data_IF_855011202549
#
_entry.id   IF_855011202549
#
_cell.length_a   1.000
_cell.length_b   1.000
_cell.length_c   1.000
_cell.angle_alpha   90.00
_cell.angle_beta   90.00
_cell.angle_gamma   90.00
#
_symmetry.space_group_name_H-M   'P 1'
#
loop_
_entity.id
_entity.type
_entity.pdbx_description
1 polymer ?
#
# COMPACT_ATOMS: atom_id res chain seq x y z
N UNK A 1 -18.72 6.30 -26.59
CA UNK A 1 -18.51 6.37 -24.85
C UNK A 1 -17.52 7.56 -24.60
N UNK A 2 -18.34 8.97 -24.74
CA UNK A 2 -17.07 10.34 -24.61
C UNK A 2 -16.66 10.28 -22.97
N UNK A 3 -17.42 10.16 -22.64
CA UNK A 3 -17.57 10.53 -20.58
C UNK A 3 -16.33 9.49 -20.38
N UNK A 4 -16.35 8.04 -20.85
CA UNK A 4 -15.37 7.06 -20.17
C UNK A 4 -14.29 7.41 -20.65
N UNK A 5 -13.93 7.63 -22.19
CA UNK A 5 -12.81 7.84 -22.29
C UNK A 5 -11.93 9.43 -21.48
N UNK A 6 -12.38 10.39 -21.57
CA UNK A 6 -12.40 11.58 -20.83
C UNK A 6 -11.73 11.48 -19.53
N UNK A 7 -12.23 10.81 -18.69
CA UNK A 7 -12.30 10.20 -17.18
C UNK A 7 -11.16 9.90 -17.38
N UNK A 8 -10.11 8.96 -18.13
CA UNK A 8 -9.33 7.70 -18.32
C UNK A 8 -8.00 8.71 -18.89
N UNK A 9 -8.25 9.86 -19.46
CA UNK A 9 -7.40 11.30 -19.92
C UNK A 9 -7.43 11.97 -18.98
N UNK A 10 -8.27 12.29 -17.61
CA UNK A 10 -8.09 13.08 -16.70
C UNK A 10 -7.36 12.33 -15.79
N UNK A 11 -7.11 11.29 -15.90
CA UNK A 11 -6.67 10.09 -14.58
C UNK A 11 -5.27 10.51 -15.15
N UNK A 12 -4.88 10.21 -16.35
CA UNK A 12 -3.75 10.03 -16.96
C UNK A 12 -2.93 11.63 -16.68
N UNK A 13 -3.60 12.72 -16.55
CA UNK A 13 -3.20 14.04 -16.60
C UNK A 13 -2.91 14.44 -15.20
N UNK A 14 -3.95 13.51 -14.06
CA UNK A 14 -3.21 13.85 -12.77
C UNK A 14 -2.01 12.99 -12.43
N UNK A 15 -2.19 11.44 -12.53
CA UNK A 15 -1.15 10.76 -12.33
C UNK A 15 0.43 11.33 -13.13
N UNK A 16 0.47 12.28 -14.44
CA UNK A 16 1.29 13.25 -14.82
C UNK A 16 1.95 14.00 -13.74
N UNK A 17 1.42 14.93 -12.96
CA UNK A 17 1.44 15.71 -12.08
C UNK A 17 2.80 15.46 -11.21
N UNK A 18 3.36 14.12 -10.93
CA UNK A 18 4.27 13.57 -9.11
C UNK A 18 5.45 13.05 -10.85
N UNK A 19 5.27 12.74 -11.79
CA UNK A 19 6.20 12.05 -12.53
C UNK A 19 7.33 13.42 -12.72
N UNK A 20 8.42 13.22 -13.11
CA UNK A 20 9.78 14.19 -12.96
C UNK A 20 11.10 13.98 -13.91
N UNK A 21 11.43 14.56 -14.52
CA UNK A 21 13.14 14.06 -15.19
C UNK A 21 13.94 14.68 -14.00
N UNK A 22 15.40 13.53 -13.90
CA UNK A 22 16.07 14.03 -13.18
C UNK A 22 15.94 14.28 -11.27
N UNK A 23 15.99 14.97 -10.99
CA UNK A 23 15.85 14.84 -9.50
C UNK A 23 15.32 15.75 -8.43
N UNK A 24 14.49 15.13 -7.25
CA UNK A 24 14.28 16.40 -6.64
C UNK A 24 13.97 15.62 -5.26
N UNK A 25 14.09 16.69 -4.42
CA UNK A 25 14.96 16.82 -2.84
C UNK A 25 15.73 15.70 -2.80
N UNK A 26 17.15 15.12 -3.33
CA UNK A 26 17.72 14.41 -3.61
C UNK A 26 17.75 12.81 -3.92
N UNK A 27 16.03 12.77 -4.32
CA UNK A 27 15.70 11.27 -5.16
C UNK A 27 15.33 11.44 -6.33
N UNK A 28 15.51 10.03 -7.45
CA UNK A 28 14.95 10.38 -8.22
C UNK A 28 13.41 9.84 -7.86
N UNK A 29 12.77 9.88 -8.90
CA UNK A 29 11.72 9.22 -9.37
C UNK A 29 11.49 7.60 -8.98
N UNK A 30 11.97 6.89 -9.69
CA UNK A 30 12.19 5.27 -8.97
C UNK A 30 12.22 5.27 -7.13
N UNK A 31 13.45 5.99 -6.25
CA UNK A 31 14.00 6.03 -5.56
C UNK A 31 12.56 6.78 -4.62
N UNK A 32 11.66 7.54 -5.13
CA UNK A 32 10.64 8.02 -4.59
C UNK A 32 9.32 7.37 -4.27
N UNK A 33 9.37 6.44 -5.57
CA UNK A 33 8.62 5.28 -5.87
C UNK A 33 8.67 4.26 -4.61
N UNK A 34 10.22 3.80 -4.65
CA UNK A 34 10.79 2.89 -3.56
C UNK A 34 10.15 3.45 -1.93
N UNK A 35 10.57 4.43 -1.95
CA UNK A 35 10.33 4.61 -0.22
C UNK A 35 9.06 5.23 0.50
N UNK A 36 8.17 5.37 -0.88
CA UNK A 36 6.53 4.87 -0.84
C UNK A 36 6.10 3.68 -0.90
N UNK A 37 6.46 2.96 -1.49
CA UNK A 37 6.10 1.52 -0.84
C UNK A 37 6.25 1.19 -0.03
N UNK A 38 7.71 1.35 0.63
CA UNK A 38 8.21 0.69 1.62
C UNK A 38 7.28 1.56 2.80
N UNK A 39 6.91 2.56 3.05
CA UNK A 39 6.21 3.59 3.98
C UNK A 39 4.48 2.90 4.04
N UNK A 40 4.17 2.54 2.99
CA UNK A 40 2.55 2.01 2.73
C UNK A 40 2.60 0.52 2.53
N UNK A 41 3.60 -0.34 2.76
CA UNK A 41 3.86 -1.70 2.81
C UNK A 41 3.61 -2.56 4.47
N UNK A 42 2.45 -3.71 4.45
CA UNK A 42 2.53 -4.33 5.38
C UNK A 42 3.86 -4.74 5.52
N UNK A 43 4.17 -5.07 6.79
CA UNK A 43 5.37 -6.13 6.88
C UNK A 43 5.92 -7.19 6.31
N UNK A 44 4.83 -8.01 5.59
CA UNK A 44 5.12 -9.56 5.01
C UNK A 44 6.24 -8.76 3.37
N UNK A 45 5.42 -7.71 3.23
CA UNK A 45 5.81 -6.61 1.80
C UNK A 45 6.69 -5.49 1.71
N UNK A 46 7.50 -5.58 3.18
CA UNK A 46 9.07 -5.00 2.94
C UNK A 46 10.11 -5.45 2.81
N UNK A 47 10.20 -6.31 1.95
CA UNK A 47 11.58 -7.18 1.80
C UNK A 47 12.07 -6.77 0.60
N UNK A 48 13.42 -7.30 0.18
CA UNK A 48 13.92 -6.58 -1.05
C UNK A 48 12.87 -7.18 -2.26
N UNK A 49 13.01 -8.56 -2.48
CA UNK A 49 12.36 -9.13 -3.77
C UNK A 49 10.96 -8.41 -3.95
N UNK A 50 10.02 -8.33 -2.92
CA UNK A 50 8.93 -7.43 -2.76
C UNK A 50 8.95 -6.10 -3.58
N UNK A 51 9.75 -5.43 -3.01
CA UNK A 51 10.26 -3.64 -3.53
C UNK A 51 10.77 -4.02 -4.94
N UNK A 52 11.36 -4.76 -5.21
CA UNK A 52 11.98 -5.02 -7.10
C UNK A 52 10.68 -5.47 -7.99
N UNK A 53 10.03 -6.48 -7.36
CA UNK A 53 8.85 -6.58 -8.03
C UNK A 53 7.90 -5.72 -8.47
N UNK A 54 7.23 -4.60 -6.89
CA UNK A 54 6.41 -3.78 -7.15
C UNK A 54 7.42 -2.42 -7.75
N UNK A 55 8.08 -2.24 -7.98
CA UNK A 55 8.88 -1.49 -8.89
C UNK A 55 9.45 -1.06 -10.04
N UNK A 56 8.72 -2.73 -10.82
CA UNK A 56 9.31 -3.08 -12.01
C UNK A 56 10.77 -3.18 -12.29
N UNK A 57 11.98 -3.55 -11.18
CA UNK A 57 13.23 -3.74 -11.38
C UNK A 57 13.80 -4.76 -11.06
N UNK A 58 15.25 -4.72 -11.31
CA UNK A 58 15.93 -6.06 -11.19
C UNK A 58 16.22 -5.95 -9.47
N UNK A 59 16.52 -7.18 -9.14
CA UNK A 59 17.08 -7.20 -7.99
C UNK A 59 17.88 -6.67 -7.54
N UNK A 60 19.25 -6.44 -8.58
CA UNK A 60 20.66 -5.73 -8.90
C UNK A 60 20.18 -3.88 -8.40
N UNK A 61 19.16 -4.02 -9.29
CA UNK A 61 18.51 -2.31 -9.52
C UNK A 61 18.21 -1.99 -8.11
N UNK A 62 17.05 -2.65 -7.23
CA UNK A 62 16.07 -2.81 -6.11
C UNK A 62 17.49 -2.33 -5.26
N UNK A 63 18.56 -3.31 -4.92
CA UNK A 63 19.69 -3.39 -4.12
C UNK A 63 19.91 -1.74 -3.77
N UNK A 64 20.10 -1.57 -5.30
CA UNK A 64 20.91 -0.28 -5.61
C UNK A 64 20.43 1.11 -4.61
N UNK A 65 18.96 1.20 -5.17
CA UNK A 65 18.16 1.94 -4.86
C UNK A 65 17.80 1.85 -2.94
N UNK A 66 17.93 0.68 -2.33
CA UNK A 66 17.67 0.21 -0.93
C UNK A 66 19.21 0.70 -0.10
N UNK A 67 20.01 0.81 -0.69
CA UNK A 67 21.80 1.37 -0.82
C UNK A 67 21.38 3.01 -0.80
N UNK A 68 21.41 3.26 -1.20
CA UNK A 68 20.93 4.78 -1.75
C UNK A 68 20.11 5.46 -0.33
N UNK A 69 18.82 4.82 -0.39
CA UNK A 69 17.91 5.53 0.73
C UNK A 69 18.50 5.19 2.08
N UNK A 70 19.56 4.47 2.29
CA UNK A 70 19.84 3.79 3.54
C UNK A 70 20.99 4.69 4.05
N UNK A 71 22.00 5.36 3.10
CA UNK A 71 23.10 5.78 2.63
C UNK A 71 22.25 7.65 3.17
N UNK A 72 21.15 7.86 2.66
CA UNK A 72 20.10 8.95 3.34
C UNK A 72 19.55 8.91 4.74
N UNK A 73 20.01 8.25 5.21
CA UNK A 73 19.13 7.53 6.80
C UNK A 73 17.67 7.09 6.52
N UNK A 74 17.38 7.34 4.83
CA UNK A 74 15.82 7.37 5.24
C UNK A 74 15.25 5.71 5.41
N UNK A 75 15.91 4.77 5.30
CA UNK A 75 15.42 3.24 5.84
C UNK A 75 16.63 2.40 6.24
N UNK A 76 16.38 1.53 7.24
CA UNK A 76 17.26 0.52 7.87
C UNK A 76 16.86 -0.82 7.07
N UNK A 77 17.75 -1.71 7.40
CA UNK A 77 17.19 -3.06 7.17
C UNK A 77 17.34 -3.37 9.14
N UNK A 78 16.55 -4.46 8.77
CA UNK A 78 16.33 -5.43 10.51
C UNK A 78 16.28 -6.86 9.56
N UNK A 79 16.44 -7.56 10.54
CA UNK A 79 16.19 -8.99 10.20
C UNK A 79 14.41 -9.34 10.44
N UNK A 80 14.42 -10.20 9.72
CA UNK A 80 12.61 -10.17 9.44
C UNK A 80 12.33 -11.08 10.66
N UNK A 81 10.96 -10.89 11.21
CA UNK A 81 10.68 -11.42 12.07
C UNK A 81 10.15 -12.94 11.51
N UNK A 82 9.84 -12.96 9.98
CA UNK A 82 9.36 -14.40 9.60
C UNK A 82 9.87 -14.95 9.46
N UNK A 83 10.88 -14.49 8.94
CA UNK A 83 12.50 -15.53 8.42
C UNK A 83 13.88 -15.03 8.91
N UNK A 84 14.34 -15.40 10.09
CA UNK A 84 15.54 -14.45 10.85
C UNK A 84 16.81 -14.45 9.45
N UNK A 85 16.64 -15.52 8.14
CA UNK A 85 17.34 -15.77 7.27
C UNK A 85 17.33 -14.50 6.31
N UNK A 86 16.15 -13.74 6.27
CA UNK A 86 15.29 -12.79 5.62
C UNK A 86 15.82 -11.26 6.14
N UNK A 87 15.96 -10.41 5.51
CA UNK A 87 15.87 -9.28 5.76
C UNK A 87 15.06 -8.32 5.47
N UNK A 88 13.98 -7.68 6.56
CA UNK A 88 12.87 -6.54 6.42
C UNK A 88 13.35 -5.04 6.09
N UNK A 89 12.88 -4.00 5.52
CA UNK A 89 13.00 -2.54 5.28
C UNK A 89 12.38 -2.00 5.52
N UNK A 90 12.92 -1.45 7.03
CA UNK A 90 11.83 -0.25 7.77
C UNK A 90 12.61 1.11 6.81
N UNK A 91 11.17 1.75 7.03
CA UNK A 91 11.55 3.34 7.06
C UNK A 91 11.84 3.60 8.35
N UNK A 92 12.80 4.68 8.55
CA UNK A 92 12.95 5.52 9.25
C UNK A 92 12.06 6.75 9.76
N UNK A 93 12.23 7.42 10.39
CA UNK A 93 11.66 8.53 11.12
C UNK A 93 11.79 9.97 10.33
N UNK A 94 13.06 10.05 9.80
CA UNK A 94 13.71 10.50 8.84
C UNK A 94 12.72 10.35 7.59
N UNK A 95 12.68 9.52 7.39
CA UNK A 95 12.17 8.59 5.74
C UNK A 95 10.64 8.97 5.33
N UNK A 96 9.94 8.80 6.92
CA UNK A 96 8.73 9.26 6.82
C UNK A 96 8.54 10.82 7.09
N UNK A 97 9.08 11.46 7.65
CA UNK A 97 9.33 13.03 8.00
C UNK A 97 9.55 13.58 5.95
N UNK A 98 10.12 12.70 5.44
CA UNK A 98 11.06 13.04 3.79
C UNK A 98 9.52 13.02 2.84
N UNK A 99 9.20 11.61 2.83
CA UNK A 99 7.07 11.16 2.66
C UNK A 99 6.10 12.55 2.59
N UNK A 100 5.97 12.43 4.03
CA UNK A 100 5.37 14.24 4.79
C UNK A 100 5.36 15.33 4.10
N UNK A 101 6.59 15.65 3.71
CA UNK A 101 7.14 17.33 3.35
C UNK A 101 7.35 17.43 2.02
N UNK A 102 8.04 16.67 1.38
CA UNK A 102 8.71 16.39 0.21
C UNK A 102 8.21 15.35 -1.06
N UNK A 103 7.29 14.48 -0.52
CA UNK A 103 6.79 13.63 -1.77
C UNK A 103 6.13 14.24 -2.92
N UNK A 104 6.54 14.25 -4.26
CA UNK A 104 6.10 14.98 -4.95
C UNK A 104 4.28 14.65 -5.55
N UNK A 105 4.15 13.21 -5.39
CA UNK A 105 2.50 12.83 -5.01
C UNK A 105 1.84 13.86 -4.01
N UNK A 106 2.28 14.42 -3.30
CA UNK A 106 1.16 15.44 -2.15
C UNK A 106 0.88 15.93 -2.58
N UNK A 107 0.79 17.09 -4.09
CA UNK A 107 -0.13 17.69 -4.90
C UNK A 107 -1.23 17.39 -5.02
N UNK A 108 -1.09 16.03 -5.65
CA UNK A 108 -2.34 15.06 -6.22
C UNK A 108 -2.90 14.66 -4.30
N UNK A 109 -2.48 14.11 -3.86
CA UNK A 109 -3.00 13.82 -2.46
C UNK A 109 -3.84 14.97 -1.57
N UNK A 110 -3.42 16.25 -1.87
CA UNK A 110 -3.96 17.27 -1.25
C UNK A 110 -5.11 17.79 -2.27
N UNK A 111 -5.09 17.52 -3.40
CA UNK A 111 -6.07 17.96 -3.93
C UNK A 111 -7.27 17.12 -4.73
N UNK A 112 -6.99 15.69 -3.93
CA UNK A 112 -8.05 14.54 -3.39
C UNK A 112 -9.04 14.72 -2.93
N UNK A 113 -7.98 15.08 -1.03
CA UNK A 113 -8.27 15.63 -0.21
C UNK A 113 -8.69 16.75 0.14
N UNK A 114 -9.05 17.89 -0.99
CA UNK A 114 -9.86 19.06 -1.00
C UNK A 114 -11.25 18.95 -1.63
N UNK A 115 -11.73 17.96 -2.32
CA UNK A 115 -12.74 17.56 -2.73
C UNK A 115 -13.83 17.48 -1.23
N UNK A 116 -13.89 17.08 -0.32
CA UNK A 116 -14.08 16.32 0.94
C UNK A 116 -14.40 14.70 0.87
N UNK A 117 -14.52 14.59 2.15
CA UNK A 117 -14.66 12.89 2.56
C UNK A 117 -15.58 11.94 1.55
N UNK A 118 -16.60 12.84 1.57
CA UNK A 118 -17.56 12.11 0.64
C UNK A 118 -17.30 11.43 -1.00
N UNK A 119 -17.05 12.89 -1.57
CA UNK A 119 -16.27 12.67 -3.37
C UNK A 119 -15.00 11.93 -2.72
N UNK A 120 -14.08 12.16 -1.84
CA UNK A 120 -12.93 11.15 -1.42
C UNK A 120 -13.37 9.53 -1.92
N UNK A 121 -14.32 9.22 -0.98
CA UNK A 121 -14.62 7.87 -0.57
C UNK A 121 -14.90 7.60 -2.38
N UNK A 122 -16.00 8.39 -2.74
CA UNK A 122 -16.90 7.84 -4.08
C UNK A 122 -15.54 7.81 -5.46
N UNK A 123 -14.64 8.92 -5.40
CA UNK A 123 -13.54 8.58 -6.21
C UNK A 123 -12.48 7.44 -5.99
N UNK A 124 -12.16 7.42 -4.81
CA UNK A 124 -11.58 5.43 -4.08
C UNK A 124 -12.51 4.72 -4.61
N UNK A 125 -13.84 4.68 -4.02
CA UNK A 125 -14.69 3.46 -4.67
C UNK A 125 -14.66 3.26 -6.46
N UNK A 126 -15.04 4.34 -6.79
CA UNK A 126 -15.06 3.96 -8.25
C UNK A 126 -13.65 3.70 -9.18
N UNK A 127 -12.33 4.21 -8.96
CA UNK A 127 -11.17 3.74 -9.16
C UNK A 127 -10.89 2.60 -8.38
N UNK A 128 -11.15 1.69 -7.34
CA UNK A 128 -11.86 0.32 -6.73
C UNK A 128 -12.44 -0.34 -7.84
N UNK A 129 -13.04 -0.36 -8.44
CA UNK A 129 -13.91 -1.02 -9.21
C UNK A 129 -13.52 -0.67 -10.61
N UNK A 130 -12.51 0.16 -11.00
CA UNK A 130 -12.22 0.20 -12.41
C UNK A 130 -11.02 -0.89 -12.19
N UNK A 131 -10.53 -0.56 -11.02
CA UNK A 131 -8.81 -2.04 -11.07
C UNK A 131 -9.31 -3.38 -10.77
N UNK A 132 -10.95 -3.74 -10.53
CA UNK A 132 -11.62 -4.92 -9.82
C UNK A 132 -12.08 -5.21 -11.70
N UNK A 133 -12.07 -4.30 -12.85
CA UNK A 133 -12.47 -4.99 -14.11
C UNK A 133 -11.34 -5.22 -14.61
N UNK A 134 -10.43 -4.43 -14.49
CA UNK A 134 -8.73 -4.62 -15.45
C UNK A 134 -8.65 -5.86 -14.58
N UNK A 135 -8.30 -6.44 -13.49
CA UNK A 135 -7.85 -7.79 -12.72
C UNK A 135 -8.46 -8.63 -13.64
N UNK A 136 -9.91 -8.53 -13.58
CA UNK A 136 -10.72 -9.59 -14.57
C UNK A 136 -9.49 -9.89 -15.96
N UNK A 137 -9.58 -9.28 -16.62
CA UNK A 137 -8.76 -9.01 -17.86
C UNK A 137 -6.92 -9.68 -17.76
N UNK A 138 -6.91 -10.02 -16.09
CA UNK A 138 -5.39 -10.80 -16.43
C UNK A 138 -4.33 -10.24 -15.80
N UNK A 139 -4.49 -8.62 -15.47
CA UNK A 139 -3.17 -7.93 -15.06
C UNK A 139 -3.74 -8.28 -13.46
N UNK A 140 -1.93 -8.69 -13.12
CA UNK A 140 -1.87 -8.96 -11.74
C UNK A 140 -1.46 -7.52 -11.14
N UNK A 141 -2.15 -7.12 -10.28
CA UNK A 141 -1.21 -6.30 -9.55
C UNK A 141 -0.25 -6.58 -8.64
N UNK A 142 1.03 -5.48 -8.89
CA UNK A 142 2.07 -6.33 -8.26
C UNK A 142 1.67 -5.85 -6.40
N UNK A 143 1.00 -5.03 -6.46
CA UNK A 143 0.26 -4.51 -4.69
C UNK A 143 -0.67 -4.26 -4.59
N UNK A 144 -1.82 -4.43 -4.05
CA UNK A 144 -3.20 -4.14 -3.37
C UNK A 144 -3.38 -4.13 -1.84
N UNK A 145 -4.44 -3.41 -1.49
CA UNK A 145 -4.47 -3.02 -0.18
C UNK A 145 -5.04 -4.38 1.02
N UNK A 146 -4.06 -4.72 1.89
CA UNK A 146 -4.45 -6.16 2.90
C UNK A 146 -6.09 -6.39 2.79
N UNK A 147 -6.44 -5.51 3.64
CA UNK A 147 -7.95 -5.46 3.71
C UNK A 147 -8.91 -6.35 3.18
N UNK A 148 -8.42 -6.40 1.67
CA UNK A 148 -9.32 -6.69 0.18
C UNK A 148 -8.02 -7.90 -0.64
N UNK A 149 -7.93 -9.11 0.71
CA UNK A 149 -7.03 -9.80 0.41
C UNK A 149 -7.82 -11.00 0.86
N UNK A 150 -8.00 -12.22 0.08
CA UNK A 150 -8.46 -13.54 0.02
C UNK A 150 -8.03 -14.07 1.35
N UNK A 151 -6.56 -13.95 1.78
CA UNK A 151 -5.64 -14.45 2.99
C UNK A 151 -6.32 -13.97 3.75
N UNK A 152 -6.86 -12.51 3.91
CA UNK A 152 -7.14 -12.04 5.55
C UNK A 152 -8.03 -12.78 5.85
N UNK A 153 -8.44 -13.36 7.34
CA UNK A 153 -9.21 -13.36 7.87
C UNK A 153 -9.41 -13.09 9.42
N UNK A 154 -10.77 -13.11 9.67
CA UNK A 154 -11.11 -12.13 11.21
C UNK A 154 -11.03 -13.33 12.24
N UNK A 155 -10.59 -13.17 13.23
CA UNK A 155 -10.37 -13.94 14.34
C UNK A 155 -11.84 -13.67 14.81
N UNK A 156 -12.05 -15.01 14.85
CA UNK A 156 -13.48 -15.21 15.77
C UNK A 156 -13.64 -15.08 17.56
N UNK A 157 -13.74 -14.44 18.42
CA UNK A 157 -13.49 -13.61 19.61
C UNK A 157 -13.60 -15.27 20.74
N UNK A 158 -12.24 -16.17 20.41
CA UNK A 158 -12.19 -16.87 21.39
C UNK A 158 -12.37 -16.62 22.82
N UNK A 159 -13.36 -17.53 23.24
CA UNK A 159 -14.16 -17.20 25.04
C UNK A 159 -12.68 -17.41 25.92
N UNK A 160 -11.85 -16.98 25.67
CA UNK A 160 -10.32 -16.91 26.68
C UNK A 160 -10.64 -15.61 26.68
N UNK A 161 -10.80 -15.24 28.34
CA UNK A 161 -10.16 -14.20 29.36
C UNK A 161 -9.06 -14.11 29.28
N UNK A 162 -8.33 -12.98 28.38
CA UNK A 162 -6.67 -12.59 29.00
C UNK A 162 -6.33 -12.11 27.26
N UNK A 163 -5.97 -10.82 27.44
CA UNK A 163 -4.83 -10.11 26.57
C UNK A 163 -5.55 -9.99 25.29
N UNK A 164 -5.92 -9.06 25.04
CA UNK A 164 -6.03 -8.22 23.43
C UNK A 164 -4.90 -8.76 22.63
N UNK A 165 -5.10 -8.62 21.19
CA UNK A 165 -3.28 -9.15 20.58
C UNK A 165 -3.87 -9.22 18.83
N UNK A 166 -5.15 -9.52 18.08
CA UNK A 166 -5.16 -9.24 17.07
C UNK A 166 -6.34 -9.82 16.31
N UNK A 167 -7.43 -8.82 15.52
CA UNK A 167 -8.44 -8.87 15.53
C UNK A 167 -8.46 -9.59 14.31
N UNK A 168 -7.03 -10.31 13.50
CA UNK A 168 -7.09 -10.48 11.79
C UNK A 168 -6.28 -11.05 12.02
N UNK A 169 -6.03 -12.41 10.70
CA UNK A 169 -5.35 -13.28 10.47
C UNK A 169 -4.38 -13.40 9.34
N UNK A 170 -3.15 -13.37 8.76
CA UNK A 170 -3.47 -13.55 7.37
C UNK A 170 -3.10 -15.02 7.14
N UNK A 171 -3.92 -16.05 6.92
CA UNK A 171 -3.84 -17.36 6.45
C UNK A 171 -2.43 -17.81 5.69
N UNK A 172 -1.72 -17.19 4.46
CA UNK A 172 -1.08 -17.12 3.90
C UNK A 172 0.46 -17.66 4.92
N UNK A 173 0.76 -16.39 5.80
CA UNK A 173 2.29 -16.36 6.60
C UNK A 173 1.65 -16.86 7.91
N UNK A 174 0.34 -17.57 7.87
CA UNK A 174 0.13 -17.78 9.43
C UNK A 174 0.11 -17.01 10.63
N UNK A 175 0.23 -15.69 10.29
CA UNK A 175 0.39 -14.68 11.03
C UNK A 175 -0.59 -13.70 11.20
N UNK A 176 -0.73 -13.09 13.05
CA UNK A 176 -1.89 -11.88 13.62
C UNK A 176 -1.60 -10.75 12.80
N UNK A 177 -2.32 -10.16 12.29
CA UNK A 177 -2.51 -8.53 11.54
C UNK A 177 -3.19 -7.89 12.38
N UNK A 178 -2.51 -6.74 12.91
CA UNK A 178 -3.65 -5.54 13.19
C UNK A 178 -4.25 -4.52 12.65
N UNK A 179 -5.16 -3.65 12.87
CA UNK A 179 -6.39 -3.37 12.18
C UNK A 179 -5.18 -2.18 11.18
N UNK A 180 -4.18 -1.63 11.70
CA UNK A 180 -3.65 -0.63 10.92
C UNK A 180 -3.06 -1.15 9.73
N UNK A 181 -2.52 -2.25 9.95
CA UNK A 181 -1.04 -3.45 9.27
C UNK A 181 -2.51 -3.96 8.01
N UNK A 182 -3.74 -3.90 8.38
CA UNK A 182 -4.98 -4.40 7.14
C UNK A 182 -5.36 -2.97 5.72
N UNK A 183 -4.73 -1.80 6.28
CA UNK A 183 -4.72 -0.91 5.57
C UNK A 183 -3.19 -0.46 4.66
N UNK A 184 -2.68 -1.47 4.51
CA UNK A 184 -1.11 -1.05 4.22
C UNK A 184 -1.29 -2.32 2.57
N UNK A 185 -0.33 -2.15 1.85
CA UNK A 185 -0.22 -2.66 0.68
C UNK A 185 0.58 -4.09 1.26
N UNK A 186 -0.15 -5.19 0.35
CA UNK A 186 0.82 -5.98 0.01
C UNK A 186 0.72 -6.94 -1.13
N UNK A 187 1.71 -7.31 -1.38
CA UNK A 187 2.38 -7.95 -2.22
C UNK A 187 1.71 -9.34 -2.90
N UNK A 188 1.38 -9.78 -1.52
CA UNK A 188 0.61 -11.55 -2.07
C UNK A 188 -0.57 -11.12 -1.93
N UNK A 189 -0.79 -9.96 -2.30
CA UNK A 189 -2.31 -9.94 -2.48
C UNK A 189 -2.82 -10.56 -3.53
N UNK A 190 -3.93 -11.53 -3.24
CA UNK A 190 -4.44 -11.94 -3.89
C UNK A 190 -6.28 -12.32 -4.10
N UNK A 191 -6.85 -11.53 -5.15
CA UNK A 191 -8.52 -11.07 -5.23
C UNK A 191 -9.38 -12.42 -4.88
N UNK A 192 -10.29 -12.57 -3.88
CA UNK A 192 -10.89 -13.57 -3.71
C UNK A 192 -11.49 -14.03 -5.09
N UNK A 193 -11.94 -14.76 -5.98
CA UNK A 193 -12.24 -14.96 -7.36
C UNK A 193 -13.59 -15.01 -7.27
N UNK A 194 -14.64 -15.59 -5.55
CA UNK A 194 -15.78 -15.68 -5.26
C UNK A 194 -16.10 -15.42 -3.98
N UNK A 195 -16.42 -13.88 -3.97
CA UNK A 195 -17.24 -13.86 -2.95
C UNK A 195 -18.19 -12.78 -2.72
N UNK A 196 -19.48 -12.65 -2.59
CA UNK A 196 -20.09 -11.51 -2.92
C UNK A 196 -19.57 -11.05 -1.62
N UNK A 197 -20.11 -9.01 -1.89
CA UNK A 197 -19.27 -7.89 -1.41
C UNK A 197 -20.30 -7.87 0.59
N UNK A 198 -18.91 -8.32 1.39
CA UNK A 198 -18.87 -8.03 2.99
C UNK A 198 -19.07 -6.52 3.00
N UNK A 199 -20.14 -5.57 2.77
CA UNK A 199 -20.14 -4.29 2.76
C UNK A 199 -20.74 -3.54 3.84
N UNK A 200 -20.90 -4.85 5.00
CA UNK A 200 -21.60 -4.20 5.69
C UNK A 200 -21.27 -4.22 7.61
N UNK A 201 -20.02 -4.37 7.83
CA UNK A 201 -19.34 -4.15 9.32
C UNK A 201 -18.24 -3.67 8.93
N UNK A 202 -17.45 -2.52 8.37
CA UNK A 202 -16.38 -2.39 8.05
C UNK A 202 -16.84 -0.94 8.60
N UNK A 203 -17.94 -0.40 8.09
CA UNK A 203 -18.16 1.13 8.47
C UNK A 203 -19.11 1.28 9.63
N UNK A 204 -19.60 0.18 10.10
CA UNK A 204 -19.96 0.86 12.01
C UNK A 204 -18.89 0.57 12.72
N UNK A 205 -17.03 0.40 12.40
CA UNK A 205 -16.59 0.33 13.19
C UNK A 205 -15.28 2.05 12.55
N UNK A 206 -15.80 2.59 11.41
CA UNK A 206 -15.45 3.47 11.65
C UNK A 206 -16.46 4.87 12.08
N UNK A 207 -17.56 4.64 12.09
CA UNK A 207 -18.13 5.53 12.70
C UNK A 207 -17.79 5.81 14.41
N UNK A 208 -17.21 4.41 14.89
CA UNK A 208 -17.22 4.33 16.31
C UNK A 208 -15.94 4.65 16.49
N UNK A 209 -14.73 4.94 15.74
CA UNK A 209 -13.26 5.11 15.99
C UNK A 209 -12.81 6.48 16.06
N UNK A 210 -14.02 7.66 15.51
CA UNK A 210 -13.51 8.90 15.27
C UNK A 210 -14.60 9.34 15.53
N UNK A 211 -15.12 9.06 16.86
CA UNK A 211 -15.57 9.66 17.72
C UNK A 211 -14.34 9.98 19.62
#
# INVERSE_FOLDING_TARGET
MPLAREAVELLIQAARVWYFEGNQHGLRDREWMALRFLGRANRFSRTPSALAGFIGATRATASQIVKTLEGKSFLVRKPSQEDKRSVALHITAQGEKCLSQHDPINHVVNAVTSLGNDECVRLRDSLREVLNHLDAAHQRLDASICRDCMFLAERSPATSKGRTSAEFMCRLYRAPISLEETELLCTSFERTRDRPKIEQHLDRARVASQG
#
